data_IF_879895882975
#
_entry.id   IF_879895882975
#
_cell.length_a   1.000
_cell.length_b   1.000
_cell.length_c   1.000
_cell.angle_alpha   90.00
_cell.angle_beta   90.00
_cell.angle_gamma   90.00
#
_symmetry.space_group_name_H-M   'P 1'
#
loop_
_entity.id
_entity.type
_entity.pdbx_description
1 polymer ?
#
# COMPACT_ATOMS: atom_id res chain seq x y z
N UNK A 1 10.25 2.67 -3.11
CA UNK A 1 9.64 1.41 -3.04
C UNK A 1 11.00 0.44 -2.49
N UNK A 2 10.42 -0.78 -1.87
CA UNK A 2 11.68 -2.00 -1.10
C UNK A 2 11.44 -3.07 -1.91
N UNK A 3 12.13 -4.15 -2.02
CA UNK A 3 11.99 -5.41 -1.95
C UNK A 3 12.73 -6.32 -1.15
N UNK A 4 11.70 -7.40 -1.29
CA UNK A 4 12.78 -8.22 -0.04
C UNK A 4 12.65 -10.04 -0.74
N UNK A 5 13.91 -9.56 -1.45
CA UNK A 5 13.81 -11.12 -2.25
C UNK A 5 13.60 -12.49 -1.68
N UNK A 6 13.01 -12.88 -2.61
CA UNK A 6 13.03 -14.70 -2.10
C UNK A 6 13.98 -15.55 -2.50
N UNK A 7 14.07 -16.95 -1.22
CA UNK A 7 15.34 -16.90 -1.39
C UNK A 7 16.18 -18.10 -2.05
N UNK A 8 15.06 -18.24 -3.45
CA UNK A 8 15.73 -18.18 -4.59
C UNK A 8 16.37 -17.19 -5.52
N UNK A 9 16.11 -16.48 -5.60
CA UNK A 9 16.64 -15.20 -5.76
C UNK A 9 17.82 -14.75 -5.49
N UNK A 10 17.56 -14.66 -4.15
CA UNK A 10 18.84 -14.47 -3.89
C UNK A 10 20.20 -15.86 -3.23
N UNK A 11 19.67 -16.81 -3.73
CA UNK A 11 20.56 -17.98 -4.29
C UNK A 11 21.02 -17.85 -5.98
N UNK A 12 20.04 -17.42 -6.53
CA UNK A 12 20.07 -18.11 -8.18
C UNK A 12 20.27 -16.77 -9.00
N UNK A 13 20.24 -15.25 -8.46
CA UNK A 13 19.71 -14.40 -9.01
C UNK A 13 18.30 -13.98 -10.45
N UNK A 14 17.68 -15.70 -10.15
CA UNK A 14 16.43 -15.37 -10.75
C UNK A 14 15.14 -15.16 -9.77
N UNK A 15 14.43 -14.06 -10.02
CA UNK A 15 13.61 -13.32 -9.34
C UNK A 15 12.16 -13.97 -10.22
N UNK A 16 11.26 -13.92 -9.41
CA UNK A 16 9.66 -14.27 -9.66
C UNK A 16 9.27 -13.12 -11.01
N UNK A 17 8.33 -14.28 -11.55
CA UNK A 17 7.48 -13.43 -12.96
C UNK A 17 6.58 -12.22 -12.57
N UNK A 18 6.36 -12.39 -11.30
CA UNK A 18 5.36 -11.36 -10.76
C UNK A 18 5.56 -10.98 -9.17
N UNK A 19 6.65 -10.45 -8.91
CA UNK A 19 6.37 -9.94 -7.21
C UNK A 19 5.14 -10.17 -6.60
N UNK A 20 5.12 -10.66 -5.48
CA UNK A 20 3.73 -10.28 -4.29
C UNK A 20 3.66 -8.92 -4.04
N UNK A 21 3.33 -8.05 -4.51
CA UNK A 21 3.07 -6.55 -4.53
C UNK A 21 2.42 -6.42 -2.85
N UNK A 22 2.62 -5.93 -1.28
CA UNK A 22 2.20 -5.41 -0.31
C UNK A 22 1.27 -4.18 -0.20
N UNK A 23 0.28 -3.85 0.45
CA UNK A 23 -0.06 -2.57 0.83
C UNK A 23 -0.61 -3.04 2.66
N UNK A 24 -0.23 -2.10 3.40
CA UNK A 24 -0.73 -1.80 4.50
C UNK A 24 -2.05 -1.79 4.72
N UNK A 25 -2.38 -0.69 4.10
CA UNK A 25 -3.58 0.35 4.27
C UNK A 25 -3.41 1.56 5.22
N UNK A 26 -4.40 2.12 5.73
CA UNK A 26 -4.65 3.69 6.35
C UNK A 26 -5.80 3.50 6.32
N UNK A 27 -5.89 4.82 4.99
CA UNK A 27 -4.52 5.20 3.91
C UNK A 27 -3.75 6.04 4.48
N UNK A 28 -2.32 5.74 4.33
CA UNK A 28 -1.33 6.81 4.46
C UNK A 28 -0.24 5.60 5.65
N UNK A 29 -0.25 4.04 5.39
CA UNK A 29 0.44 2.98 5.47
C UNK A 29 1.92 3.13 5.02
N UNK A 30 2.92 3.14 5.54
CA UNK A 30 3.94 2.79 4.44
C UNK A 30 4.17 1.37 4.17
N UNK A 31 4.80 1.70 2.78
CA UNK A 31 4.38 -0.04 2.41
C UNK A 31 6.02 -0.48 2.52
N UNK A 32 6.91 0.97 2.74
CA UNK A 32 8.28 0.17 2.86
C UNK A 32 8.99 -0.16 4.02
N UNK A 33 7.90 0.66 5.21
CA UNK A 33 8.38 0.02 6.48
C UNK A 33 7.49 -1.22 6.68
N UNK A 34 6.28 -1.62 6.26
CA UNK A 34 5.43 -2.92 6.10
C UNK A 34 6.70 -4.15 5.55
N UNK A 35 7.68 -3.54 4.52
CA UNK A 35 8.09 -4.85 4.06
C UNK A 35 9.80 -5.05 4.94
N UNK A 36 9.95 -3.72 5.33
CA UNK A 36 11.32 -3.79 6.14
C UNK A 36 10.80 -4.75 7.72
N UNK A 37 9.81 -4.78 8.09
CA UNK A 37 8.91 -5.37 9.32
C UNK A 37 8.94 -6.86 9.46
N UNK A 38 8.35 -7.13 8.03
CA UNK A 38 7.65 -8.82 8.26
C UNK A 38 8.44 -9.41 6.79
N UNK A 39 8.70 -8.70 5.88
CA UNK A 39 9.47 -9.60 4.80
C UNK A 39 10.19 -10.70 5.36
N UNK A 40 10.85 -11.05 6.31
CA UNK A 40 11.88 -11.84 6.66
C UNK A 40 10.89 -13.27 7.18
N UNK A 41 9.46 -12.81 8.02
CA UNK A 41 9.06 -14.12 8.09
C UNK A 41 8.14 -14.00 6.90
N UNK A 42 7.37 -12.98 5.69
CA UNK A 42 6.91 -13.85 4.48
C UNK A 42 7.62 -14.64 3.97
N UNK A 43 9.06 -14.39 3.67
CA UNK A 43 10.06 -14.88 3.11
C UNK A 43 10.18 -16.74 3.66
N UNK A 44 10.00 -16.66 4.57
CA UNK A 44 9.49 -18.23 5.10
C UNK A 44 8.33 -18.69 4.64
N UNK A 45 7.30 -18.25 4.49
CA UNK A 45 6.13 -18.90 4.64
C UNK A 45 5.94 -18.81 2.78
N UNK A 46 6.81 -18.01 2.19
CA UNK A 46 7.04 -17.80 0.33
C UNK A 46 8.31 -17.42 -0.24
N UNK A 47 8.94 -18.85 0.08
CA UNK A 47 9.93 -18.86 -0.01
C UNK A 47 10.83 -18.55 -1.53
N UNK A 48 9.72 -18.88 -2.49
CA UNK A 48 9.99 -18.41 -4.09
C UNK A 48 9.54 -17.22 -4.56
N UNK A 49 8.51 -16.35 -3.28
CA UNK A 49 8.15 -15.62 -4.09
C UNK A 49 9.07 -13.71 -3.79
N UNK A 50 9.14 -13.27 -4.38
CA UNK A 50 9.90 -11.93 -4.32
C UNK A 50 8.98 -10.85 -3.84
N UNK A 51 8.64 -10.46 -2.56
CA UNK A 51 7.92 -9.60 -2.31
C UNK A 51 8.34 -8.21 -2.12
N UNK A 52 7.53 -7.37 -2.56
CA UNK A 52 7.78 -5.89 -3.02
C UNK A 52 6.47 -5.04 -2.04
N UNK A 53 6.88 -4.03 -1.83
CA UNK A 53 6.05 -2.77 -1.46
C UNK A 53 6.65 -1.24 -1.93
N UNK A 54 5.73 -0.27 -1.53
CA UNK A 54 6.17 0.93 -2.15
C UNK A 54 5.53 2.17 -1.40
N UNK A 55 5.42 3.43 -0.83
CA UNK A 55 4.62 4.27 -0.12
C UNK A 55 3.84 4.68 -1.29
N UNK A 56 2.72 5.20 -0.98
CA UNK A 56 1.71 5.77 -1.83
C UNK A 56 2.43 7.21 -2.11
N UNK A 57 2.11 8.08 -3.29
CA UNK A 57 2.51 9.11 -3.93
C UNK A 57 1.82 9.94 -2.06
N UNK A 58 2.60 10.81 -1.78
CA UNK A 58 2.80 12.05 -1.01
C UNK A 58 2.28 11.11 0.81
N UNK A 59 2.99 9.83 0.61
CA UNK A 59 3.14 9.00 1.99
C UNK A 59 4.78 8.29 2.21
N UNK A 60 4.98 8.64 3.46
CA UNK A 60 6.85 7.98 4.01
C UNK A 60 7.66 8.88 3.43
N UNK A 61 8.44 7.69 2.37
CA UNK A 61 9.68 7.89 1.77
C UNK A 61 9.36 8.50 0.20
N UNK A 62 8.14 8.96 -0.07
CA UNK A 62 7.65 9.47 -1.34
C UNK A 62 7.86 10.89 -1.47
N UNK A 63 8.14 11.55 -2.07
CA UNK A 63 8.62 12.99 -2.94
C UNK A 63 7.46 13.61 -3.98
N UNK A 64 7.14 14.32 -4.02
CA UNK A 64 6.62 15.30 -2.66
C UNK A 64 5.75 15.24 -1.63
N UNK A 65 5.93 15.09 -0.50
CA UNK A 65 5.21 14.61 0.92
C UNK A 65 4.05 15.26 0.69
N UNK A 66 2.96 14.48 1.27
CA UNK A 66 1.57 15.43 1.46
C UNK A 66 1.33 15.97 2.90
N UNK A 67 2.39 16.95 3.47
CA UNK A 67 2.87 17.72 4.41
C UNK A 67 1.72 19.01 5.01
N UNK A 68 0.90 19.33 6.03
CA UNK A 68 -0.27 19.91 6.50
C UNK A 68 0.63 20.54 7.61
N UNK A 69 1.64 20.37 7.86
CA UNK A 69 2.42 21.32 8.98
C UNK A 69 3.74 22.18 8.59
N UNK A 70 4.28 21.52 7.44
CA UNK A 70 5.54 22.69 6.95
C UNK A 70 4.89 23.80 5.87
N UNK A 71 5.37 24.88 6.00
CA UNK A 71 5.26 26.14 5.64
C UNK A 71 6.67 26.84 5.20
N UNK A 72 6.64 27.97 4.04
CA UNK A 72 8.24 28.22 3.99
C UNK A 72 7.98 29.66 5.47
N UNK A 73 9.05 29.86 5.82
CA UNK A 73 9.58 30.74 6.44
C UNK A 73 9.41 32.33 5.57
N UNK A 74 9.59 33.63 6.06
CA UNK A 74 8.91 34.66 5.55
C UNK A 74 9.86 34.70 4.96
N UNK A 75 9.83 35.52 3.93
CA UNK A 75 11.03 35.45 3.01
C UNK A 75 12.03 34.95 1.99
N UNK A 76 11.27 33.89 1.89
CA UNK A 76 11.87 32.70 0.87
C UNK A 76 11.19 31.94 -0.18
N UNK A 77 10.44 33.57 -0.41
CA UNK A 77 9.25 33.58 -1.66
C UNK A 77 8.92 31.75 -2.24
N UNK A 78 8.34 31.38 -1.35
CA UNK A 78 7.69 30.57 -1.06
C UNK A 78 8.97 29.33 -1.20
N UNK A 79 9.99 29.12 -0.74
CA UNK A 79 11.15 27.91 -1.16
C UNK A 79 11.13 27.26 0.13
N UNK A 80 10.90 26.17 0.18
CA UNK A 80 11.12 25.27 1.73
C UNK A 80 12.35 25.19 1.70
N UNK A 81 13.06 25.28 3.05
CA UNK A 81 14.21 25.40 3.44
C UNK A 81 14.27 23.95 4.66
N UNK A 82 15.51 23.29 4.91
CA UNK A 82 16.00 22.54 5.84
C UNK A 82 15.21 22.74 7.29
N UNK A 83 15.33 24.02 7.81
CA UNK A 83 14.91 24.49 9.05
C UNK A 83 13.14 24.59 9.12
N UNK A 84 12.51 24.59 7.75
CA UNK A 84 11.46 25.08 7.59
C UNK A 84 10.30 23.14 7.83
N UNK A 85 11.54 22.10 7.56
CA UNK A 85 10.60 20.81 7.56
C UNK A 85 10.94 20.22 9.17
N UNK A 86 11.68 20.82 9.43
CA UNK A 86 12.52 20.77 11.13
C UNK A 86 10.93 21.04 11.76
N UNK A 87 10.79 22.35 11.87
CA UNK A 87 9.79 23.15 12.34
C UNK A 87 8.43 22.91 11.78
N UNK A 88 7.87 22.22 10.38
CA UNK A 88 6.81 21.53 10.62
C UNK A 88 6.84 20.12 10.92
N UNK A 89 7.76 19.56 11.68
CA UNK A 89 7.76 18.15 12.65
C UNK A 89 7.81 18.61 13.59
N UNK A 90 7.53 19.08 14.02
CA UNK A 90 7.60 20.04 15.54
C UNK A 90 6.71 20.03 15.76
N UNK A 91 5.89 21.31 14.88
CA UNK A 91 4.57 21.12 14.54
C UNK A 91 3.32 20.47 15.03
N UNK A 92 3.93 19.27 13.98
CA UNK A 92 3.05 17.87 13.84
C UNK A 92 3.03 17.33 14.98
N UNK A 93 4.41 16.99 15.68
CA UNK A 93 4.27 15.91 16.89
C UNK A 93 3.51 16.86 17.92
N UNK A 94 3.88 18.51 18.05
CA UNK A 94 2.74 19.16 19.34
C UNK A 94 1.04 19.08 18.85
N UNK A 95 0.76 18.90 17.74
CA UNK A 95 -0.42 18.99 17.65
C UNK A 95 -0.83 17.32 17.75
N UNK A 96 -0.22 16.35 17.33
CA UNK A 96 -0.31 14.76 18.19
C UNK A 96 -0.59 14.90 19.73
N UNK A 97 0.13 15.22 20.12
CA UNK A 97 1.15 15.31 21.71
C UNK A 97 -0.69 15.87 22.25
N UNK A 98 -0.59 17.38 22.15
CA UNK A 98 -2.05 17.72 22.29
C UNK A 98 -3.36 16.88 22.28
N UNK A 99 -3.30 16.11 21.00
CA UNK A 99 -4.56 15.55 20.85
C UNK A 99 -4.93 14.11 21.98
N UNK A 100 -3.83 13.59 22.29
CA UNK A 100 -4.16 12.36 23.57
C UNK A 100 -4.70 12.86 24.59
N UNK A 101 -5.14 13.94 25.26
CA UNK A 101 -6.11 14.43 26.25
C UNK A 101 -7.13 14.56 25.66
N UNK A 102 -7.43 14.30 24.78
CA UNK A 102 -8.68 14.68 23.78
C UNK A 102 -9.64 13.99 24.54
N UNK A 103 -9.41 12.50 24.25
CA UNK A 103 -10.65 11.52 24.81
C UNK A 103 -10.91 10.94 23.39
N UNK A 104 -12.19 10.56 23.73
CA UNK A 104 -12.97 9.44 22.24
C UNK A 104 -14.20 10.36 22.48
N UNK A 105 -14.77 10.76 21.58
CA UNK A 105 -16.35 11.15 21.26
C UNK A 105 -17.69 11.38 22.57
N UNK A 106 -17.26 10.28 23.49
CA UNK A 106 -18.27 10.47 24.44
C UNK A 106 -17.41 10.03 25.63
N UNK A 107 -16.01 10.92 26.13
CA UNK A 107 -15.39 10.47 26.69
C UNK A 107 -15.71 11.80 28.00
N UNK A 108 -16.42 13.02 27.40
CA UNK A 108 -16.88 14.35 28.10
C UNK A 108 -17.70 15.13 26.69
N UNK A 109 -18.21 16.34 27.64
CA UNK A 109 -19.44 17.03 26.80
C UNK A 109 -18.44 17.57 26.32
N UNK A 110 -17.22 17.93 26.28
CA UNK A 110 -16.81 18.71 25.39
C UNK A 110 -15.78 17.91 24.22
N UNK A 111 -15.62 16.49 24.26
CA UNK A 111 -14.93 15.96 23.61
C UNK A 111 -15.07 15.83 21.93
N UNK A 112 -16.28 15.85 21.52
CA UNK A 112 -16.63 16.01 20.18
C UNK A 112 -16.30 17.26 19.57
N UNK A 113 -16.73 18.61 20.46
CA UNK A 113 -16.07 19.55 20.01
C UNK A 113 -14.86 19.65 19.55
N UNK A 114 -13.93 19.49 20.83
CA UNK A 114 -12.26 19.31 20.29
C UNK A 114 -11.97 18.82 19.16
N UNK A 115 -12.50 17.57 19.27
CA UNK A 115 -12.64 16.69 18.13
C UNK A 115 -12.18 17.14 16.75
N UNK A 116 -13.77 18.25 16.10
CA UNK A 116 -13.91 18.54 15.36
C UNK A 116 -13.01 19.50 15.07
N UNK A 117 -13.23 21.04 16.17
CA UNK A 117 -11.67 21.59 15.81
C UNK A 117 -10.67 21.47 16.03
N UNK A 118 -9.86 20.38 16.04
CA UNK A 118 -8.99 19.37 15.56
C UNK A 118 -8.97 19.15 14.17
N UNK A 119 -10.09 18.64 13.72
CA UNK A 119 -10.39 17.85 12.18
C UNK A 119 -10.12 19.65 11.10
N UNK A 120 -10.68 20.11 11.77
CA UNK A 120 -11.16 21.77 10.73
C UNK A 120 -9.50 22.03 10.74
N UNK A 121 -9.15 22.39 11.80
CA UNK A 121 -7.62 22.79 11.78
C UNK A 121 -6.53 22.13 11.15
N UNK A 122 -6.89 21.04 11.12
CA UNK A 122 -5.72 20.26 9.95
C UNK A 122 -6.41 20.51 8.65
N UNK A 123 -7.63 20.13 8.22
CA UNK A 123 -8.40 20.47 7.09
C UNK A 123 -7.77 22.14 6.94
N UNK A 124 -8.24 23.25 7.09
CA UNK A 124 -7.62 24.42 7.16
C UNK A 124 -6.09 25.01 6.74
N UNK A 125 -4.46 23.82 7.16
CA UNK A 125 -3.45 23.89 7.26
C UNK A 125 -3.29 22.93 5.77
N UNK A 126 -3.73 21.91 5.52
CA UNK A 126 -3.48 21.43 4.62
C UNK A 126 -3.86 22.42 3.21
N UNK A 127 -5.56 23.08 3.28
CA UNK A 127 -5.85 23.95 2.58
C UNK A 127 -4.59 24.79 2.04
N UNK A 128 -4.48 25.70 2.84
CA UNK A 128 -3.23 26.57 3.08
C UNK A 128 -2.21 26.21 2.15
N UNK A 129 -1.71 24.93 2.48
CA UNK A 129 -0.98 24.27 1.54
C UNK A 129 -0.46 24.19 0.55
N UNK A 130 -1.98 23.22 0.08
CA UNK A 130 -2.27 23.31 -1.38
C UNK A 130 -2.15 24.84 -2.31
N UNK A 131 -2.80 25.57 -1.65
CA UNK A 131 -2.72 26.76 -1.95
C UNK A 131 -1.33 27.49 -2.35
N UNK A 132 -0.11 27.49 -1.57
CA UNK A 132 0.24 27.44 -2.17
C UNK A 132 1.43 26.70 -3.43
N UNK A 133 0.84 25.89 -3.75
CA UNK A 133 1.50 25.11 -5.16
C UNK A 133 0.62 24.97 -5.95
N UNK A 134 -0.59 25.30 -6.08
CA UNK A 134 -1.65 25.52 -7.12
C UNK A 134 -1.61 24.39 -7.94
N UNK A 135 -1.75 24.02 -8.91
CA UNK A 135 -1.56 22.77 -10.05
C UNK A 135 -0.70 21.85 -9.31
N UNK A 136 0.34 22.21 -9.09
CA UNK A 136 1.47 21.07 -8.80
C UNK A 136 1.07 20.92 -7.48
N UNK A 137 0.62 20.82 -6.54
CA UNK A 137 0.47 20.31 -5.60
C UNK A 137 -0.16 19.03 -5.53
N UNK A 138 1.14 17.73 -4.93
CA UNK A 138 0.68 16.50 -4.38
C UNK A 138 -1.20 16.13 -3.95
N UNK A 139 -1.74 17.34 -3.28
CA UNK A 139 -3.09 16.85 -2.65
C UNK A 139 -4.34 16.24 -3.59
N UNK A 140 -3.92 17.33 -5.32
CA UNK A 140 -4.95 16.67 -5.93
C UNK A 140 -4.21 15.33 -7.05
N UNK A 141 -3.49 14.73 -6.36
CA UNK A 141 -3.04 13.40 -6.90
C UNK A 141 -3.06 12.58 -6.38
N UNK A 142 -3.18 12.50 -4.77
CA UNK A 142 -3.48 11.07 -3.60
C UNK A 142 -4.91 10.44 -3.95
N UNK A 143 -5.53 10.46 -5.18
CA UNK A 143 -6.37 9.57 -5.19
C UNK A 143 -6.36 8.30 -5.02
N UNK A 144 -7.76 7.27 -4.54
CA UNK A 144 -7.24 5.98 -4.83
C UNK A 144 -6.76 5.29 -6.61
N UNK A 145 -7.52 6.14 -7.40
CA UNK A 145 -7.42 5.73 -9.20
C UNK A 145 -5.94 6.11 -9.43
N UNK A 146 -5.30 7.23 -9.04
CA UNK A 146 -3.66 7.67 -9.14
C UNK A 146 -2.98 6.18 -8.84
N UNK A 147 -3.31 5.74 -7.55
CA UNK A 147 -2.22 5.12 -6.66
C UNK A 147 -2.72 3.52 -7.30
N UNK A 148 -3.58 2.94 -8.13
CA UNK A 148 -3.84 1.86 -8.84
C UNK A 148 -3.18 2.20 -9.85
N UNK A 149 -2.77 3.19 -11.03
CA UNK A 149 -1.87 3.57 -12.07
C UNK A 149 -0.62 3.18 -11.40
N UNK A 150 -0.22 3.85 -10.05
CA UNK A 150 1.24 3.44 -9.66
C UNK A 150 1.19 2.63 -10.07
N UNK A 151 0.53 1.47 -9.65
CA UNK A 151 0.66 -0.12 -9.03
C UNK A 151 0.92 -0.54 -10.93
N UNK A 152 0.05 -0.44 -11.64
CA UNK A 152 0.40 -0.67 -12.88
C UNK A 152 2.22 -0.67 -13.63
N UNK A 153 1.87 0.95 -13.20
CA UNK A 153 3.24 1.42 -13.76
C UNK A 153 4.66 0.28 -12.85
N UNK A 154 4.22 0.16 -11.82
CA UNK A 154 5.56 -1.09 -11.18
C UNK A 154 5.07 -2.03 -11.44
N UNK A 155 4.07 -2.90 -12.18
CA UNK A 155 3.94 -4.29 -13.05
C UNK A 155 5.09 -3.94 -14.23
N UNK A 156 4.35 -3.12 -14.92
CA UNK A 156 5.52 -2.90 -15.92
C UNK A 156 6.90 -2.67 -15.98
N UNK A 157 7.28 -1.71 -14.75
CA UNK A 157 8.58 -1.51 -14.36
C UNK A 157 9.51 -3.24 -14.13
N UNK A 158 8.91 -3.77 -13.27
CA UNK A 158 9.08 -4.89 -12.99
C UNK A 158 9.41 -5.99 -14.30
N UNK A 159 8.23 -6.09 -15.25
CA UNK A 159 8.54 -6.88 -16.59
C UNK A 159 9.77 -6.43 -17.24
N UNK A 160 10.06 -5.17 -17.35
CA UNK A 160 11.19 -4.35 -18.14
C UNK A 160 12.36 -4.76 -17.60
N UNK A 161 12.89 -4.55 -16.13
CA UNK A 161 13.98 -4.80 -15.41
C UNK A 161 14.28 -6.38 -15.32
N UNK A 162 13.37 -7.48 -15.26
CA UNK A 162 13.74 -8.76 -15.77
C UNK A 162 13.95 -8.53 -17.03
N UNK A 163 13.64 -8.12 -17.88
CA UNK A 163 13.94 -8.46 -19.65
C UNK A 163 15.27 -7.94 -19.78
N UNK A 164 15.27 -6.66 -19.21
CA UNK A 164 17.01 -6.20 -19.68
C UNK A 164 17.69 -6.52 -18.34
N UNK A 165 17.66 -7.91 -17.07
CA UNK A 165 18.69 -8.14 -16.35
C UNK A 165 18.99 -9.50 -17.01
N UNK A 166 18.08 -10.15 -18.63
CA UNK A 166 18.07 -11.20 -18.94
C UNK A 166 17.67 -12.38 -18.18
N UNK A 167 16.41 -12.06 -17.61
CA UNK A 167 15.31 -12.87 -16.98
C UNK A 167 14.61 -13.29 -17.74
N UNK A 168 14.70 -14.71 -18.63
CA UNK A 168 13.48 -15.38 -19.65
C UNK A 168 12.04 -16.09 -18.70
N UNK A 169 11.34 -16.15 -19.59
CA UNK A 169 10.39 -16.90 -18.73
C UNK A 169 10.67 -18.31 -19.09
N UNK A 170 12.06 -19.06 -19.24
CA UNK A 170 11.53 -20.42 -19.12
C UNK A 170 13.18 -20.37 -17.64
N UNK A 171 13.53 -19.36 -17.18
CA UNK A 171 13.98 -18.99 -16.03
C UNK A 171 13.31 -19.33 -14.51
N UNK A 172 11.74 -19.63 -14.79
CA UNK A 172 10.67 -19.40 -13.93
C UNK A 172 10.75 -21.11 -13.53
N UNK A 173 10.60 -21.24 -12.26
CA UNK A 173 10.23 -22.44 -11.57
C UNK A 173 8.63 -22.88 -11.70
N UNK A 174 8.17 -21.51 -11.80
CA UNK A 174 6.60 -21.95 -11.90
C UNK A 174 6.43 -22.46 -13.06
N UNK A 175 5.54 -24.09 -12.66
CA UNK A 175 4.95 -25.06 -13.53
C UNK A 175 3.59 -24.01 -14.18
N UNK A 176 3.71 -23.00 -15.46
CA UNK A 176 2.28 -23.04 -16.18
C UNK A 176 1.34 -24.15 -16.35
N UNK A 177 0.25 -23.68 -15.92
CA UNK A 177 -1.04 -25.17 -15.98
C UNK A 177 -2.36 -24.84 -16.15
N UNK A 178 -3.35 -24.93 -16.05
CA UNK A 178 -4.60 -24.62 -16.74
C UNK A 178 -4.95 -24.21 -15.46
N UNK A 179 -4.66 -24.96 -14.47
CA UNK A 179 -4.89 -24.34 -12.41
C UNK A 179 -3.86 -23.84 -12.34
N UNK A 180 -2.68 -23.16 -13.01
CA UNK A 180 -1.47 -22.13 -12.43
C UNK A 180 -1.13 -21.17 -13.52
N UNK A 181 -2.12 -20.35 -13.96
CA UNK A 181 -1.72 -19.17 -15.38
C UNK A 181 -0.65 -18.64 -15.19
N UNK A 182 0.19 -18.17 -16.16
CA UNK A 182 1.11 -17.00 -15.64
C UNK A 182 0.68 -15.68 -15.72
N UNK A 183 1.42 -14.97 -14.04
CA UNK A 183 1.10 -13.94 -13.57
C UNK A 183 2.20 -12.50 -14.33
N UNK A 184 2.98 -12.89 -15.62
CA UNK A 184 3.31 -12.23 -16.44
C UNK A 184 2.61 -10.78 -16.71
N UNK A 185 3.12 -9.67 -16.69
CA UNK A 185 2.29 -8.33 -16.50
C UNK A 185 1.03 -8.14 -15.77
N UNK A 186 1.47 -9.29 -14.80
CA UNK A 186 -0.23 -9.17 -14.21
C UNK A 186 0.26 -8.87 -12.52
N UNK A 187 -0.90 -8.29 -11.44
CA UNK A 187 -0.66 -7.42 -10.01
C UNK A 187 -1.01 -9.42 -9.39
N UNK A 188 0.11 -9.49 -8.65
CA UNK A 188 -0.20 -10.60 -7.60
C UNK A 188 0.32 -9.39 -6.19
N UNK A 189 -0.82 -9.89 -5.57
CA UNK A 189 -1.27 -8.15 -4.49
C UNK A 189 -1.83 -9.33 -3.04
N UNK A 190 -1.34 -8.24 -2.20
CA UNK A 190 -1.86 -8.70 -1.12
C UNK A 190 -2.12 -7.50 -0.18
N UNK A 191 -3.18 -7.02 0.18
CA UNK A 191 -3.81 -5.36 0.64
C UNK A 191 -4.61 -5.92 2.07
N UNK A 192 -3.80 -4.84 2.24
CA UNK A 192 -4.81 -4.89 4.37
C UNK A 192 -5.40 -3.73 4.49
N UNK A 193 -6.80 -3.57 5.09
CA UNK A 193 -7.56 -2.19 5.40
C UNK A 193 -8.06 -1.98 3.98
N UNK A 194 -7.47 -0.84 3.80
CA UNK A 194 -7.57 0.18 2.62
C UNK A 194 -6.79 -0.85 1.78
N UNK A 195 -5.81 -0.97 1.98
CA UNK A 195 -5.57 -1.69 0.74
C UNK A 195 -6.02 -2.80 -0.12
N UNK A 196 -7.33 -2.95 0.76
CA UNK A 196 -8.48 -3.87 -0.31
C UNK A 196 -9.19 -3.22 -0.86
N UNK A 197 -9.48 -1.98 -0.75
CA UNK A 197 -10.23 -1.05 -1.16
C UNK A 197 -9.14 -0.72 -2.69
N UNK A 198 -7.84 -0.59 -2.53
CA UNK A 198 -7.04 -0.63 -3.63
C UNK A 198 -7.09 -1.31 -4.30
N UNK A 199 -6.45 -2.31 -4.03
CA UNK A 199 -6.76 -3.58 -4.75
C UNK A 199 -7.85 -3.67 -5.79
N UNK A 200 -9.35 -3.52 -5.24
CA UNK A 200 -10.21 -3.91 -5.71
C UNK A 200 -10.31 -2.60 -7.13
N UNK A 201 -10.51 -1.34 -6.58
CA UNK A 201 -10.16 -0.18 -7.59
C UNK A 201 -9.41 -0.36 -8.78
N UNK A 202 -7.93 -1.10 -8.16
CA UNK A 202 -7.19 -1.60 -9.32
C UNK A 202 -7.97 -2.87 -9.97
N UNK A 203 -8.28 -3.79 -9.50
CA UNK A 203 -9.21 -4.81 -10.28
C UNK A 203 -10.00 -4.15 -11.30
N UNK A 204 -10.59 -3.04 -11.01
CA UNK A 204 -12.15 -2.75 -11.53
C UNK A 204 -11.62 -1.62 -12.52
N UNK A 205 -10.47 -0.98 -12.80
CA UNK A 205 -9.82 -0.54 -14.06
C UNK A 205 -8.80 -1.03 -14.78
N UNK A 206 -8.08 -2.29 -14.15
CA UNK A 206 -7.66 -2.67 -15.40
C UNK A 206 -7.45 -4.55 -15.28
N UNK A 207 -8.79 -4.62 -15.32
CA UNK A 207 -9.49 -6.47 -14.83
C UNK A 207 -8.34 -7.51 -15.87
N UNK A 208 -7.51 -7.19 -16.80
CA UNK A 208 -6.59 -8.47 -17.45
C UNK A 208 -5.25 -8.16 -17.22
N UNK A 209 -5.01 -7.25 -16.36
CA UNK A 209 -3.95 -7.13 -15.41
C UNK A 209 -3.83 -7.71 -14.20
N UNK A 210 -4.80 -8.68 -13.63
CA UNK A 210 -5.44 -9.34 -12.37
C UNK A 210 -4.34 -10.69 -12.32
N UNK A 211 -3.21 -11.10 -11.41
CA UNK A 211 -2.71 -12.67 -11.69
C UNK A 211 -3.42 -12.97 -10.40
N UNK A 212 -2.94 -12.71 -8.77
CA UNK A 212 -3.75 -12.81 -7.80
C UNK A 212 -3.78 -12.14 -6.92
N UNK A 213 -5.25 -12.22 -5.91
CA UNK A 213 -4.85 -11.23 -5.52
C UNK A 213 -5.76 -12.11 -4.12
N UNK A 214 -4.88 -11.47 -2.79
CA UNK A 214 -4.92 -11.43 -1.49
C UNK A 214 -5.95 -9.84 -0.68
N UNK A 215 -6.74 -10.37 0.16
CA UNK A 215 -8.07 -9.00 0.50
C UNK A 215 -8.10 -9.31 1.72
N UNK A 216 -7.34 -8.87 2.56
CA UNK A 216 -7.62 -9.14 4.25
C UNK A 216 -8.13 -7.80 4.50
N UNK A 217 -9.04 -8.05 5.17
CA UNK A 217 -9.99 -7.44 5.84
C UNK A 217 -9.74 -6.69 7.71
N UNK A 218 -9.90 -5.59 8.23
CA UNK A 218 -9.73 -5.28 9.56
C UNK A 218 -9.34 -6.30 10.58
N UNK A 219 -10.11 -7.51 10.57
CA UNK A 219 -9.68 -8.95 11.67
C UNK A 219 -9.08 -9.18 10.99
N UNK A 220 -8.00 -9.25 10.20
CA UNK A 220 -6.78 -10.19 10.08
C UNK A 220 -5.62 -9.24 10.28
N UNK A 221 -5.60 -8.39 10.55
CA UNK A 221 -4.72 -7.28 11.42
C UNK A 221 -3.80 -7.92 12.47
N UNK A 222 -5.11 -8.13 13.49
CA UNK A 222 -4.26 -8.89 15.12
C UNK A 222 -3.41 -10.37 14.97
N UNK A 223 -3.36 -10.81 13.73
CA UNK A 223 -2.94 -11.78 13.24
C UNK A 223 -1.49 -12.09 13.23
N UNK A 224 -1.42 -11.08 12.16
CA UNK A 224 0.09 -10.97 11.66
C UNK A 224 1.44 -10.65 12.94
N UNK A 225 0.83 -9.88 13.94
CA UNK A 225 2.13 -9.33 14.80
C UNK A 225 2.64 -10.56 15.80
N UNK A 226 2.00 -11.36 16.07
CA UNK A 226 1.45 -12.45 16.96
C UNK A 226 1.72 -13.88 16.62
N UNK A 227 1.11 -14.40 15.93
CA UNK A 227 1.49 -16.13 15.09
C UNK A 227 0.86 -16.39 13.84
N UNK A 228 1.92 -15.97 12.70
CA UNK A 228 1.31 -16.08 11.30
C UNK A 228 1.34 -17.81 11.16
N UNK A 229 1.48 -18.69 12.22
CA UNK A 229 1.27 -19.82 11.80
C UNK A 229 -1.04 -19.86 11.85
N UNK A 230 -1.25 -19.27 13.22
CA UNK A 230 -2.29 -19.22 13.37
C UNK A 230 -3.22 -17.89 12.41
N UNK A 231 -2.60 -17.57 11.79
CA UNK A 231 -3.32 -16.34 10.41
C UNK A 231 -3.26 -17.04 9.43
N UNK A 232 -2.48 -18.10 8.96
CA UNK A 232 -2.83 -19.13 8.05
C UNK A 232 -4.19 -19.69 7.88
N UNK A 233 -4.78 -20.42 9.13
CA UNK A 233 -6.22 -20.58 8.75
C UNK A 233 -7.26 -19.92 8.45
N UNK A 234 -7.06 -18.72 9.00
CA UNK A 234 -7.74 -17.50 8.63
C UNK A 234 -8.02 -16.94 7.10
N UNK A 235 -6.74 -17.28 6.40
CA UNK A 235 -6.44 -17.25 4.78
C UNK A 235 -7.19 -17.95 4.27
N UNK A 236 -7.37 -19.48 4.80
CA UNK A 236 -8.76 -19.89 3.97
C UNK A 236 -10.25 -19.49 4.18
N UNK A 237 -10.65 -18.36 4.99
CA UNK A 237 -11.99 -17.68 4.24
C UNK A 237 -11.93 -16.74 3.44
N UNK A 238 -10.79 -16.14 2.62
CA UNK A 238 -10.63 -15.00 2.00
C UNK A 238 -10.67 -15.56 0.04
N UNK A 239 -11.85 -14.75 -0.23
CA UNK A 239 -12.59 -14.76 -1.69
C UNK A 239 -10.88 -14.85 -2.13
N UNK A 240 -10.37 -15.65 -2.86
CA UNK A 240 -9.06 -15.61 -4.05
C UNK A 240 -10.56 -15.23 -5.38
N UNK A 241 -10.06 -14.07 -5.89
CA UNK A 241 -10.17 -13.80 -6.84
C UNK A 241 -9.23 -13.84 -8.12
N UNK A 242 -9.71 -15.42 -8.77
CA UNK A 242 -8.69 -15.39 -10.10
C UNK A 242 -9.89 -14.97 -10.99
N UNK A 243 -9.50 -13.79 -12.20
CA UNK A 243 -10.32 -13.68 -13.69
C UNK A 243 -10.39 -15.02 -14.10
N UNK A 244 -11.37 -15.86 -14.31
CA UNK A 244 -11.91 -16.40 -15.17
C UNK A 244 -12.21 -15.34 -16.26
N UNK A 245 -12.14 -15.83 -17.74
CA UNK A 245 -12.70 -15.43 -18.91
C UNK A 245 -13.66 -15.22 -19.04
N UNK A 246 -14.46 -16.21 -18.98
CA UNK A 246 -16.08 -15.91 -18.70
C UNK A 246 -16.99 -15.87 -17.85
N UNK A 247 -16.65 -15.16 -16.75
CA UNK A 247 -17.45 -14.40 -15.59
C UNK A 247 -18.52 -14.71 -14.91
N UNK A 248 -18.24 -16.34 -15.06
CA UNK A 248 -18.82 -17.80 -14.02
C UNK A 248 -18.46 -17.70 -12.72
N UNK A 249 -19.13 -17.17 -11.50
CA UNK A 249 -19.05 -17.54 -10.22
C UNK A 249 -18.52 -19.15 -9.82
N UNK A 250 -17.89 -19.71 -9.70
CA UNK A 250 -17.57 -21.08 -9.60
C UNK A 250 -18.35 -21.84 -8.39
N UNK A 251 -19.27 -23.29 -8.61
CA UNK A 251 -20.14 -23.36 -8.22
C UNK A 251 -20.03 -23.98 -6.71
N UNK A 252 -18.44 -23.90 -6.63
CA UNK A 252 -18.28 -23.93 -5.20
C UNK A 252 -18.42 -22.97 -3.43
N UNK A 253 -19.30 -21.75 -4.60
CA UNK A 253 -19.99 -20.32 -4.03
C UNK A 253 -21.37 -20.76 -3.07
N UNK A 254 -22.20 -21.97 -3.40
CA UNK A 254 -23.41 -22.00 -2.71
C UNK A 254 -23.35 -22.03 -1.29
N UNK A 255 -23.61 -21.13 -0.37
CA UNK A 255 -23.73 -21.69 1.03
C UNK A 255 -25.10 -22.05 0.81
N UNK A 256 -25.44 -23.05 1.41
CA UNK A 256 -26.30 -23.64 1.84
C UNK A 256 -26.83 -23.08 2.96
N UNK A 257 -28.34 -22.33 3.07
CA UNK A 257 -29.11 -21.69 3.91
C UNK A 257 -29.16 -22.99 4.93
#
# INVERSE_FOLDING_TARGET
MMMYPSANSNATGKYSTSPLLLNPGGPGGSGVMLVAGVGPNLQQLLPEQDIVSFDPRGIGFTTPQADCFTFPSPGNEGKLTPGDYEQGGFNRIAFMLQGRNVGLVNTSDVALANIDARARTVGKLCQANDAQYGNDSIFRHLSTPAVAQDMLSIIDAWDTWREETGQTNEDVIEQEDDSNPSTKGKLVYWGFSYGTLLGATFASMFPDRIGRGMYCHVSCQHGIYTDLSKSFSMVWSMQITTSTPSGEIPSAMRTKS
#
